data_IF_182911418451
#
_entry.id   IF_182911418451
#
_cell.length_a   1.000
_cell.length_b   1.000
_cell.length_c   1.000
_cell.angle_alpha   90.00
_cell.angle_beta   90.00
_cell.angle_gamma   90.00
#
_symmetry.space_group_name_H-M   'P 1'
#
loop_
_entity.id
_entity.type
_entity.pdbx_description
1 polymer ?
#
# COMPACT_ATOMS: atom_id res chain seq x y z
N UNK A 1 -44.41 -12.37 5.12
CA UNK A 1 -43.36 -12.14 6.29
C UNK A 1 -42.83 -10.59 5.91
N UNK A 2 -42.98 -9.95 6.55
CA UNK A 2 -43.17 -8.36 6.77
C UNK A 2 -41.20 -7.68 6.99
N UNK A 3 -40.72 -7.06 6.41
CA UNK A 3 -39.55 -6.59 5.99
C UNK A 3 -38.49 -6.71 7.72
N UNK A 4 -39.53 -6.05 8.29
CA UNK A 4 -39.04 -5.92 9.42
C UNK A 4 -39.09 -7.27 10.47
N UNK A 5 -40.06 -7.82 9.77
CA UNK A 5 -39.97 -9.77 10.50
C UNK A 5 -38.59 -10.33 10.02
N UNK A 6 -38.07 -10.32 8.71
CA UNK A 6 -37.00 -10.53 8.21
C UNK A 6 -35.62 -10.42 8.95
N UNK A 7 -35.68 -8.39 8.87
CA UNK A 7 -34.53 -8.25 9.60
C UNK A 7 -34.15 -8.98 10.87
N UNK A 8 -35.21 -8.73 11.75
CA UNK A 8 -35.08 -9.21 13.58
C UNK A 8 -34.84 -11.02 13.00
N UNK A 9 -35.38 -11.98 12.45
CA UNK A 9 -34.93 -13.04 12.27
C UNK A 9 -33.42 -13.33 11.62
N UNK A 10 -33.04 -12.37 10.76
CA UNK A 10 -31.69 -12.66 10.25
C UNK A 10 -30.74 -13.02 11.23
N UNK A 11 -30.00 -14.53 10.47
CA UNK A 11 -28.83 -14.85 11.10
C UNK A 11 -27.52 -14.31 10.01
N UNK A 12 -27.05 -13.42 10.60
CA UNK A 12 -25.76 -13.20 9.78
C UNK A 12 -24.96 -14.49 9.93
N UNK A 13 -24.66 -15.18 10.78
CA UNK A 13 -23.44 -15.93 11.10
C UNK A 13 -23.25 -17.43 9.97
N UNK A 14 -24.65 -17.98 9.14
CA UNK A 14 -24.71 -18.34 8.40
C UNK A 14 -23.37 -17.80 7.08
N UNK A 15 -23.23 -16.61 7.26
CA UNK A 15 -22.16 -16.00 5.97
C UNK A 15 -20.83 -16.24 6.78
N UNK A 16 -20.06 -16.60 5.90
CA UNK A 16 -18.34 -16.56 6.45
C UNK A 16 -18.12 -14.80 6.52
N UNK A 17 -17.77 -14.46 7.40
CA UNK A 17 -17.21 -13.25 8.18
C UNK A 17 -15.34 -13.00 7.87
N UNK A 18 -15.28 -12.48 6.66
CA UNK A 18 -13.47 -11.90 6.52
C UNK A 18 -13.49 -10.53 7.41
N UNK A 19 -11.89 -10.49 8.24
CA UNK A 19 -11.76 -9.42 8.48
C UNK A 19 -11.23 -8.76 7.01
N UNK A 20 -11.77 -7.22 7.63
CA UNK A 20 -10.55 -6.16 6.62
C UNK A 20 -10.20 -5.40 6.64
N UNK A 21 -9.09 -5.33 6.13
CA UNK A 21 -8.18 -3.95 5.90
C UNK A 21 -8.40 -3.02 4.90
N UNK A 22 -7.60 -2.24 5.40
CA UNK A 22 -7.42 -0.99 4.37
C UNK A 22 -5.89 -0.76 4.04
N UNK A 23 -4.91 -0.44 3.46
CA UNK A 23 -3.77 -0.05 3.12
C UNK A 23 -3.54 1.14 2.20
N UNK A 24 -2.47 1.87 2.39
CA UNK A 24 -2.38 3.47 1.74
C UNK A 24 -1.19 2.99 0.98
N UNK A 25 -1.27 4.15 -0.65
CA UNK A 25 0.46 4.11 -0.76
C UNK A 25 0.24 5.51 -1.09
N UNK A 26 1.40 5.91 -0.66
CA UNK A 26 1.59 7.26 -0.22
C UNK A 26 2.58 7.71 -1.35
N UNK A 27 2.26 8.15 -2.24
CA UNK A 27 3.78 8.97 -3.31
C UNK A 27 3.90 10.23 -3.04
N UNK A 28 5.41 10.18 -3.19
CA UNK A 28 5.66 11.63 -3.50
C UNK A 28 6.18 11.85 -4.78
N UNK A 29 6.45 13.15 -5.08
CA UNK A 29 7.92 13.24 -6.27
C UNK A 29 8.56 14.27 -5.28
N UNK A 30 10.25 14.10 -5.05
CA UNK A 30 11.49 14.71 -4.73
C UNK A 30 12.36 15.14 -5.77
N UNK A 31 12.99 15.43 -5.60
CA UNK A 31 14.72 16.57 -6.35
C UNK A 31 15.57 15.52 -6.05
N UNK A 32 16.20 15.04 -6.93
CA UNK A 32 17.78 14.30 -6.11
C UNK A 32 18.97 15.19 -6.52
N UNK A 33 19.49 15.21 -5.59
CA UNK A 33 20.87 15.92 -6.60
C UNK A 33 21.41 14.99 -7.23
N UNK A 34 21.93 15.45 -8.34
CA UNK A 34 23.18 14.84 -9.28
C UNK A 34 24.46 15.07 -8.74
N UNK A 35 25.35 13.89 -8.71
CA UNK A 35 26.89 14.60 -8.87
C UNK A 35 27.53 15.45 -9.76
N UNK A 36 26.11 15.77 -10.87
CA UNK A 36 26.82 17.24 -11.82
C UNK A 36 25.93 18.42 -11.64
N UNK A 37 26.99 19.09 -10.67
CA UNK A 37 26.48 20.50 -10.92
C UNK A 37 25.59 21.26 -11.70
N UNK A 38 25.83 20.99 -13.54
CA UNK A 38 25.64 21.66 -14.41
C UNK A 38 24.26 20.96 -14.79
N UNK A 39 23.79 20.15 -13.98
CA UNK A 39 22.00 19.38 -14.33
C UNK A 39 21.58 20.00 -13.79
N UNK A 40 19.98 19.87 -13.69
CA UNK A 40 19.06 20.13 -13.11
C UNK A 40 18.99 18.85 -11.82
N UNK A 41 18.06 18.74 -10.94
CA UNK A 41 18.09 17.91 -9.95
C UNK A 41 17.12 17.03 -10.59
N UNK A 42 17.26 15.90 -10.80
CA UNK A 42 16.68 14.84 -11.48
C UNK A 42 15.01 14.40 -10.14
N UNK A 43 14.01 14.41 -10.97
CA UNK A 43 12.77 13.97 -10.06
C UNK A 43 12.62 12.97 -9.83
N UNK A 44 12.61 12.25 -8.50
CA UNK A 44 12.27 10.62 -8.76
C UNK A 44 10.65 10.79 -7.79
N UNK A 45 10.43 9.44 -8.29
CA UNK A 45 8.71 9.48 -7.46
C UNK A 45 8.91 8.34 -6.13
N UNK A 46 8.85 8.28 -5.19
CA UNK A 46 9.22 7.80 -3.91
C UNK A 46 7.80 7.37 -3.35
N UNK A 47 8.14 6.02 -2.95
CA UNK A 47 6.73 5.59 -1.96
C UNK A 47 7.30 5.65 -0.19
N UNK A 48 6.29 6.11 0.73
CA UNK A 48 6.20 6.18 1.87
C UNK A 48 5.76 4.45 2.40
N UNK A 49 7.14 4.07 2.91
CA UNK A 49 6.91 2.72 4.04
C UNK A 49 6.98 2.45 5.44
N UNK A 50 6.74 1.88 5.75
CA UNK A 50 6.74 1.51 7.41
C UNK A 50 7.40 0.37 7.90
N UNK A 51 8.12 0.30 8.82
CA UNK A 51 8.28 -0.85 9.13
C UNK A 51 7.96 -1.93 10.03
N UNK A 52 7.59 -2.96 10.43
CA UNK A 52 7.07 -3.22 11.13
C UNK A 52 7.35 -3.99 12.30
N UNK A 53 6.99 -3.84 13.50
CA UNK A 53 7.43 -3.65 14.91
C UNK A 53 6.77 -5.02 15.70
N UNK A 54 5.59 -5.58 14.73
CA UNK A 54 5.19 -7.29 15.24
C UNK A 54 5.05 -7.69 13.77
N UNK A 55 4.63 -9.50 14.29
CA UNK A 55 4.49 -10.23 13.65
C UNK A 55 2.88 -10.09 12.78
N UNK A 56 2.74 -11.05 11.78
CA UNK A 56 3.74 -11.53 10.57
C UNK A 56 4.45 -10.22 9.54
N UNK A 57 5.54 -10.96 9.61
CA UNK A 57 6.53 -10.07 9.13
C UNK A 57 7.45 -8.78 9.78
N UNK A 58 7.29 -9.10 10.90
CA UNK A 58 8.52 -8.45 11.82
C UNK A 58 9.52 -7.70 11.31
N UNK A 59 10.50 -6.36 11.30
CA UNK A 59 11.62 -5.94 10.83
C UNK A 59 11.12 -5.45 9.37
N UNK A 60 10.44 -6.26 8.76
CA UNK A 60 9.80 -6.05 7.18
C UNK A 60 8.87 -4.34 6.92
N UNK A 61 9.84 -3.89 5.78
CA UNK A 61 8.69 -3.18 5.39
C UNK A 61 8.03 -3.42 4.68
N UNK A 62 6.67 -2.47 4.92
CA UNK A 62 5.34 -2.92 4.28
C UNK A 62 4.59 -1.39 3.95
N UNK A 63 3.02 -1.40 3.36
CA UNK A 63 2.42 -0.36 2.98
C UNK A 63 1.98 -0.04 4.60
N UNK A 64 1.42 1.26 5.12
CA UNK A 64 1.03 1.32 6.16
C UNK A 64 -0.72 1.06 6.07
N UNK A 65 -0.89 0.24 6.83
CA UNK A 65 -2.25 -0.54 6.84
C UNK A 65 -2.96 -1.26 8.29
N UNK A 66 -3.92 -0.91 8.30
CA UNK A 66 -4.87 -1.13 8.99
C UNK A 66 -6.40 -2.23 9.31
N UNK A 67 -6.70 -2.96 10.33
CA UNK A 67 -7.66 -3.33 10.69
C UNK A 67 -9.04 -2.27 10.27
N UNK A 68 -10.16 -2.38 9.35
CA UNK A 68 -11.07 -1.26 9.74
C UNK A 68 -11.98 -1.68 10.78
N UNK A 69 -12.48 -0.66 11.74
CA UNK A 69 -13.49 -1.42 13.07
C UNK A 69 -15.22 -1.25 12.35
N UNK A 70 -15.58 -1.99 13.82
CA UNK A 70 -16.88 -1.99 13.23
C UNK A 70 -18.07 -0.91 12.87
N UNK A 71 -17.56 0.08 13.73
CA UNK A 71 -17.94 1.42 13.20
C UNK A 71 -17.47 2.70 12.70
N UNK A 72 -16.37 1.77 12.07
CA UNK A 72 -15.58 2.82 11.06
C UNK A 72 -15.71 2.73 9.48
N UNK A 73 -15.63 3.91 8.67
CA UNK A 73 -15.47 4.06 6.81
C UNK A 73 -14.15 3.70 6.88
N UNK A 74 -14.27 2.97 5.79
CA UNK A 74 -12.54 3.17 5.42
C UNK A 74 -11.72 4.08 4.78
N UNK A 75 -12.43 5.02 4.57
CA UNK A 75 -11.44 6.27 4.77
C UNK A 75 -11.13 7.02 5.52
N UNK A 76 -12.45 6.57 7.05
CA UNK A 76 -11.77 6.74 8.50
C UNK A 76 -10.17 5.86 8.71
N UNK A 77 -10.61 4.73 8.51
CA UNK A 77 -9.85 3.62 9.11
C UNK A 77 -7.88 4.01 8.36
N UNK A 78 -8.06 4.39 6.69
CA UNK A 78 -7.05 5.37 6.18
C UNK A 78 -6.32 5.90 6.77
N UNK A 79 -7.30 6.77 6.96
CA UNK A 79 -6.68 8.08 7.86
C UNK A 79 -5.81 8.08 8.99
N UNK A 80 -7.03 7.18 9.75
CA UNK A 80 -5.97 6.61 11.24
C UNK A 80 -4.91 5.99 11.47
N UNK A 81 -5.12 5.07 9.90
CA UNK A 81 -3.43 4.05 10.13
C UNK A 81 -2.36 5.89 9.99
N UNK A 82 -2.84 5.90 8.99
CA UNK A 82 -1.61 7.14 8.36
C UNK A 82 -1.27 7.66 9.57
N UNK A 83 -2.10 8.76 10.62
CA UNK A 83 -1.96 9.36 11.08
C UNK A 83 -1.39 8.52 12.35
N UNK A 84 -1.85 7.69 12.71
CA UNK A 84 -0.88 6.31 13.85
C UNK A 84 0.61 6.19 13.75
N UNK A 85 0.78 5.85 12.51
CA UNK A 85 1.86 5.10 11.67
C UNK A 85 3.00 6.13 11.18
N UNK A 86 2.90 6.95 10.98
CA UNK A 86 3.37 8.05 9.97
C UNK A 86 3.46 9.58 10.70
N UNK A 87 2.30 9.90 11.50
CA UNK A 87 2.10 11.04 11.60
C UNK A 87 1.37 12.16 10.60
N UNK A 88 0.92 11.44 9.34
CA UNK A 88 0.49 11.96 8.19
C UNK A 88 -1.31 12.24 8.66
N UNK A 89 -2.00 13.08 8.17
CA UNK A 89 -3.28 13.47 8.30
C UNK A 89 -3.45 14.38 7.26
N UNK A 90 -4.69 14.53 7.14
CA UNK A 90 -5.85 15.44 6.28
C UNK A 90 -5.55 15.26 4.49
N UNK A 91 -4.70 14.03 4.13
CA UNK A 91 -4.28 13.46 3.09
C UNK A 91 -5.53 13.31 2.00
N UNK A 92 -5.21 13.49 1.12
CA UNK A 92 -6.51 13.75 -0.27
C UNK A 92 -6.22 12.13 -0.66
N UNK A 93 -7.11 10.90 -0.86
CA UNK A 93 -6.82 9.50 -0.72
C UNK A 93 -7.79 8.95 -1.65
N UNK A 94 -7.74 8.48 -2.70
CA UNK A 94 -9.04 7.66 -3.57
C UNK A 94 -8.41 5.97 -3.86
N UNK A 95 -9.91 5.41 -3.74
CA UNK A 95 -9.54 4.04 -3.41
C UNK A 95 -8.79 3.19 -5.17
N UNK A 96 -8.17 2.60 -4.76
CA UNK A 96 -7.46 2.03 -5.95
C UNK A 96 -7.75 0.32 -6.49
N UNK A 97 -7.76 0.01 -5.60
CA UNK A 97 -8.27 -1.85 -5.73
C UNK A 97 -8.21 -2.22 -4.40
N UNK A 98 -9.38 -3.79 -4.43
CA UNK A 98 -9.73 -4.44 -3.24
C UNK A 98 -8.93 -5.81 -3.68
N UNK A 99 -8.50 -6.05 -3.07
CA UNK A 99 -7.30 -7.73 -3.16
C UNK A 99 -8.28 -9.06 -2.15
N UNK A 100 -8.75 -9.82 -3.02
CA UNK A 100 -9.59 -10.35 -2.45
C UNK A 100 -9.19 -11.72 -2.35
N UNK A 101 -7.71 -12.55 -2.57
CA UNK A 101 -7.32 -13.34 -2.60
C UNK A 101 -7.23 -14.52 -1.33
N UNK A 102 -7.86 -15.60 -1.42
CA UNK A 102 -8.02 -16.69 -0.12
C UNK A 102 -6.93 -16.75 0.56
N UNK A 103 -5.62 -16.30 0.03
CA UNK A 103 -4.17 -17.45 0.60
C UNK A 103 -3.45 -16.14 1.16
N UNK A 104 -4.01 -14.62 0.43
CA UNK A 104 -3.17 -13.54 0.39
C UNK A 104 -2.22 -13.26 2.19
N UNK A 105 -3.07 -13.16 3.01
CA UNK A 105 -2.26 -13.20 4.54
C UNK A 105 -2.00 -14.98 5.34
N UNK A 106 -1.72 -15.26 6.07
CA UNK A 106 -1.28 -16.53 6.59
C UNK A 106 -2.15 -16.43 7.74
N UNK A 107 -2.66 -15.92 8.30
CA UNK A 107 -3.62 -15.37 9.66
C UNK A 107 -4.58 -16.27 9.40
N UNK A 108 -5.60 -15.54 8.57
CA UNK A 108 -6.72 -16.07 8.04
C UNK A 108 -7.57 -15.23 6.83
N UNK A 109 -8.45 -15.55 6.67
CA UNK A 109 -9.36 -14.46 5.61
C UNK A 109 -9.15 -12.73 5.52
N UNK A 110 -8.65 -12.48 5.01
CA UNK A 110 -8.48 -11.16 4.68
C UNK A 110 -8.90 -10.73 3.49
N UNK A 111 -9.79 -9.55 3.48
CA UNK A 111 -9.86 -8.89 2.09
C UNK A 111 -9.25 -6.80 2.65
N UNK A 112 -8.18 -6.66 1.35
CA UNK A 112 -8.16 -5.08 1.54
C UNK A 112 -8.00 -4.55 0.78
N UNK A 113 -8.64 -2.90 1.16
CA UNK A 113 -8.72 -2.55 0.01
C UNK A 113 -7.63 -1.25 0.18
N UNK A 114 -6.95 -1.23 -0.97
CA UNK A 114 -5.77 0.11 -1.13
C UNK A 114 -6.42 0.75 -1.47
N UNK A 115 -6.05 2.62 -0.67
CA UNK A 115 -6.01 3.70 -1.10
C UNK A 115 -4.72 4.32 -1.62
N UNK A 116 -4.61 5.64 -2.50
CA UNK A 116 -3.72 5.71 -3.18
C UNK A 116 -4.07 7.33 -2.82
N UNK A 117 -2.58 7.75 -2.34
CA UNK A 117 -2.28 9.40 -2.54
C UNK A 117 -0.89 10.45 -2.85
N UNK A 118 -0.75 10.94 -3.57
CA UNK A 118 -0.19 11.70 -4.13
C UNK A 118 0.19 13.44 -3.28
N UNK A 119 1.36 13.29 -2.60
CA UNK A 119 1.43 14.54 -1.29
C UNK A 119 2.88 14.94 -1.54
N UNK A 120 2.57 16.29 -1.11
CA UNK A 120 3.89 16.84 -1.13
C UNK A 120 4.58 16.68 0.41
N UNK A 121 5.71 15.61 0.48
CA UNK A 121 6.72 15.12 1.37
C UNK A 121 7.08 16.05 2.13
N UNK A 122 7.54 17.41 1.84
CA UNK A 122 8.43 18.55 2.30
C UNK A 122 7.15 19.18 4.07
N UNK A 123 5.82 19.16 3.51
CA UNK A 123 4.56 19.32 4.36
C UNK A 123 4.45 18.25 5.47
N UNK A 124 5.28 17.35 5.61
CA UNK A 124 4.94 16.55 6.24
C UNK A 124 6.40 15.67 7.18
N UNK A 125 6.52 16.23 8.59
CA UNK A 125 7.34 15.78 9.47
C UNK A 125 6.78 14.03 9.74
N UNK A 126 7.53 12.85 8.99
CA UNK A 126 7.22 11.53 8.94
C UNK A 126 7.74 11.14 10.72
N UNK A 127 6.65 10.62 11.10
CA UNK A 127 7.64 10.22 12.82
C UNK A 127 6.75 8.57 12.68
N UNK A 128 7.40 7.18 13.06
CA UNK A 128 6.93 6.39 13.22
C UNK A 128 6.00 6.36 15.01
N UNK A 129 5.36 5.87 14.89
CA UNK A 129 4.19 5.78 16.10
C UNK A 129 3.69 4.03 15.66
N UNK A 130 2.83 4.05 16.70
CA UNK A 130 1.87 2.41 16.58
C UNK A 130 2.48 1.27 16.82
N UNK A 131 2.44 0.68 15.95
CA UNK A 131 2.95 -0.58 15.74
C UNK A 131 4.06 -0.55 14.84
N UNK A 132 4.60 0.68 14.47
CA UNK A 132 5.90 0.33 13.21
C UNK A 132 7.41 1.25 14.23
N UNK A 133 8.02 0.30 13.90
CA UNK A 133 9.43 0.48 13.94
C UNK A 133 10.18 1.98 13.60
N UNK A 134 10.02 1.91 12.23
CA UNK A 134 10.44 3.01 11.25
C UNK A 134 9.02 3.67 10.25
N UNK A 135 9.31 4.34 9.68
CA UNK A 135 8.93 5.21 8.56
C UNK A 135 9.70 5.82 7.44
N UNK A 136 10.13 5.87 6.40
CA UNK A 136 10.83 6.20 5.56
C UNK A 136 10.25 6.38 4.21
N UNK A 137 10.42 7.52 3.49
CA UNK A 137 10.57 7.35 1.77
C UNK A 137 11.61 6.26 0.99
N UNK A 138 11.04 5.76 0.31
CA UNK A 138 11.87 4.84 -0.62
C UNK A 138 11.90 5.05 -2.24
N UNK A 139 12.87 5.53 -2.78
CA UNK A 139 12.54 5.80 -4.26
C UNK A 139 11.91 4.64 -5.17
N UNK A 140 11.18 4.56 -5.96
CA UNK A 140 10.60 3.73 -6.91
C UNK A 140 11.35 3.75 -8.34
N UNK A 141 12.23 2.05 -8.36
CA UNK A 141 12.81 1.82 -9.97
C UNK A 141 12.20 0.81 -9.94
N UNK A 142 12.11 0.83 -11.56
CA UNK A 142 11.04 -0.06 -12.25
C UNK A 142 12.40 -0.66 -13.12
N UNK A 143 12.86 -2.02 -13.13
CA UNK A 143 14.01 -2.36 -13.90
C UNK A 143 13.52 -3.54 -15.07
N UNK A 144 12.96 -3.85 -16.37
CA UNK A 144 12.71 -4.65 -16.81
C UNK A 144 14.02 -5.55 -17.56
N UNK A 145 13.74 -6.79 -16.57
CA UNK A 145 15.03 -7.70 -16.65
C UNK A 145 14.79 -8.86 -18.23
N UNK A 146 13.22 -8.73 -18.00
CA UNK A 146 13.02 -10.14 -19.28
C UNK A 146 11.89 -9.46 -20.25
N UNK A 147 11.63 -9.20 -21.25
CA UNK A 147 10.73 -9.33 -22.39
C UNK A 147 10.83 -10.61 -23.26
N UNK A 148 9.46 -11.10 -23.73
CA UNK A 148 8.91 -12.17 -24.55
C UNK A 148 7.85 -11.24 -25.20
N UNK A 149 7.66 -11.45 -26.77
CA UNK A 149 6.63 -10.91 -27.30
C UNK A 149 6.22 -12.56 -28.44
N UNK A 150 4.67 -12.57 -28.32
CA UNK A 150 4.59 -13.66 -28.89
C UNK A 150 3.65 -12.70 -30.30
N UNK A 151 3.35 -13.30 -31.05
CA UNK A 151 2.95 -12.83 -32.67
C UNK A 151 1.93 -13.89 -32.96
N UNK A 152 0.45 -13.74 -32.82
CA UNK A 152 -0.69 -15.02 -33.14
C UNK A 152 -1.56 -14.30 -34.00
N UNK A 153 -2.19 -15.11 -34.87
CA UNK A 153 -3.40 -14.64 -35.85
C UNK A 153 -4.41 -13.45 -35.24
N UNK A 154 -4.11 -13.26 -33.86
CA UNK A 154 -5.73 -12.91 -33.19
C UNK A 154 -4.71 -11.29 -32.96
N UNK A 155 -3.47 -11.30 -32.56
CA UNK A 155 -2.30 -9.89 -32.45
C UNK A 155 -1.56 -10.26 -31.83
N UNK A 156 -1.27 -9.42 -30.70
CA UNK A 156 0.56 -10.11 -30.00
C UNK A 156 0.50 -10.26 -28.56
N UNK A 157 0.99 -10.88 -28.04
CA UNK A 157 1.10 -11.03 -26.12
C UNK A 157 2.28 -10.56 -25.82
N UNK A 158 2.51 -9.99 -24.77
CA UNK A 158 3.88 -9.46 -24.38
C UNK A 158 3.90 -9.53 -23.07
N UNK A 159 4.99 -10.25 -22.47
CA UNK A 159 4.85 -10.82 -21.20
C UNK A 159 6.42 -10.25 -20.86
N UNK A 160 6.44 -9.48 -19.55
CA UNK A 160 7.67 -8.57 -18.76
C UNK A 160 8.05 -9.11 -17.48
N UNK A 161 9.20 -9.69 -17.27
CA UNK A 161 9.33 -9.45 -16.14
C UNK A 161 10.03 -8.65 -15.19
N UNK A 162 9.40 -7.58 -14.49
CA UNK A 162 10.24 -6.39 -13.57
C UNK A 162 10.36 -6.93 -12.31
N UNK A 163 12.12 -6.12 -12.10
CA UNK A 163 12.18 -5.94 -10.90
C UNK A 163 11.79 -4.87 -10.25
N UNK A 164 11.41 -4.23 -8.87
CA UNK A 164 10.58 -2.83 -8.51
C UNK A 164 12.13 -3.06 -7.04
N UNK A 165 12.77 -1.94 -7.82
CA UNK A 165 13.65 -1.78 -6.38
C UNK A 165 12.95 -0.16 -5.71
N UNK A 166 13.29 -0.39 -4.36
CA UNK A 166 12.63 0.60 -3.20
C UNK A 166 14.18 0.60 -2.65
N UNK A 167 14.43 2.19 -2.84
CA UNK A 167 15.72 2.65 -2.17
C UNK A 167 15.56 3.65 -1.49
N UNK A 168 16.16 3.39 0.32
CA UNK A 168 16.37 4.69 0.82
C UNK A 168 17.47 5.21 1.09
N UNK A 169 17.67 6.15 1.78
CA UNK A 169 19.52 6.27 1.89
C UNK A 169 19.76 5.25 3.16
N UNK A 170 19.46 4.26 3.41
CA UNK A 170 20.10 2.82 4.58
C UNK A 170 19.28 1.67 4.23
N UNK A 171 18.93 1.27 3.37
CA UNK A 171 17.98 0.11 3.07
C UNK A 171 17.52 -0.20 1.50
N UNK A 172 17.36 -0.93 0.70
CA UNK A 172 17.27 -1.57 -0.32
C UNK A 172 16.33 -2.95 0.01
N UNK A 173 15.00 -2.25 -0.73
CA UNK A 173 14.17 -3.55 -0.97
C UNK A 173 13.83 -3.72 -2.39
N UNK A 174 13.86 -5.25 -2.45
CA UNK A 174 13.60 -5.88 -4.03
C UNK A 174 12.78 -6.56 -4.03
N UNK A 175 11.62 -6.58 -4.78
CA UNK A 175 10.73 -7.73 -5.75
C UNK A 175 11.11 -7.61 -6.93
N UNK A 176 10.05 -9.15 -7.41
CA UNK A 176 10.33 -9.45 -8.67
C UNK A 176 8.21 -9.42 -9.06
N UNK A 177 8.35 -9.25 -10.02
CA UNK A 177 6.63 -9.33 -10.80
C UNK A 177 6.67 -9.54 -11.88
#
# INVERSE_FOLDING_TARGET
>A
MTEEEFLKNYDSNQFFKPSVTVDSIIFTIRDVETDNYRKLPEKKLQVLLVKRAEHPYMGKWSLPGTFVRKEERFEEAVQRSLKAKTNMQDIYLEQLYSWGDPNRDPRTRIISTSYMGLVNSEKFQIKSGGSTQDANWFTVTLKSLKEKMTENKHGYKKEEEIEILLESKTEIVKNKV
#
